data_IF_118853969599
#
_entry.id   IF_118853969599
#
_cell.length_a   1.000
_cell.length_b   1.000
_cell.length_c   1.000
_cell.angle_alpha   90.00
_cell.angle_beta   90.00
_cell.angle_gamma   90.00
#
_symmetry.space_group_name_H-M   'P 1'
#
loop_
_entity.id
_entity.type
_entity.pdbx_description
1 polymer ?
#
# COMPACT_ATOMS: atom_id res chain seq x y z
N UNK A 1 -31.36 49.50 40.40
CA UNK A 1 -31.90 48.28 39.98
C UNK A 1 -30.80 48.42 38.79
N UNK A 2 -29.88 47.60 38.79
CA UNK A 2 -28.73 47.19 38.12
C UNK A 2 -28.18 47.89 36.43
N UNK A 3 -27.39 48.88 36.47
CA UNK A 3 -25.78 48.19 36.95
C UNK A 3 -24.53 47.94 35.20
N UNK A 4 -24.13 49.40 34.98
CA UNK A 4 -22.52 49.05 34.32
C UNK A 4 -21.72 49.38 34.93
N UNK A 5 -20.55 48.26 35.20
CA UNK A 5 -19.50 49.12 35.37
C UNK A 5 -18.50 48.51 34.50
N UNK A 6 -17.18 49.75 34.62
CA UNK A 6 -16.21 49.38 34.10
C UNK A 6 -15.35 48.57 33.99
N UNK A 7 -14.03 48.15 34.31
CA UNK A 7 -13.00 47.87 33.86
C UNK A 7 -12.99 46.59 33.26
N UNK A 8 -11.61 45.92 32.82
CA UNK A 8 -10.11 47.14 32.90
C UNK A 8 -9.59 45.68 32.14
N UNK A 9 -8.29 46.40 31.16
CA UNK A 9 -7.20 45.57 30.41
C UNK A 9 -6.89 44.86 31.51
N UNK A 10 -6.08 43.65 30.74
CA UNK A 10 -5.00 43.01 31.74
C UNK A 10 -4.42 42.32 30.60
N UNK A 11 -3.25 43.04 30.20
CA UNK A 11 -1.69 42.00 29.88
C UNK A 11 -1.09 41.34 30.87
N UNK A 12 -1.62 40.09 30.38
CA UNK A 12 0.33 39.76 31.29
C UNK A 12 0.74 38.00 30.60
N UNK A 13 1.68 38.03 30.28
CA UNK A 13 2.44 37.47 29.39
C UNK A 13 2.75 36.25 30.16
N UNK A 14 3.01 34.87 29.90
CA UNK A 14 4.12 33.68 30.24
C UNK A 14 4.46 33.32 28.77
N UNK A 15 5.69 33.77 28.23
CA UNK A 15 5.97 32.89 27.13
C UNK A 15 7.08 31.75 27.71
N UNK A 16 6.92 30.46 26.97
CA UNK A 16 7.71 29.77 26.89
C UNK A 16 8.12 28.94 25.78
N UNK A 17 8.83 28.93 24.69
CA UNK A 17 9.62 28.25 23.67
C UNK A 17 8.89 26.72 23.21
N UNK A 18 9.09 26.93 21.73
CA UNK A 18 9.89 25.97 20.70
C UNK A 18 10.24 26.90 19.50
N UNK A 19 11.14 26.46 19.02
CA UNK A 19 12.33 26.88 18.08
C UNK A 19 11.99 26.19 16.91
N UNK A 20 12.17 27.21 15.96
CA UNK A 20 12.16 26.99 14.27
C UNK A 20 11.78 25.21 14.11
N UNK A 21 11.03 25.24 13.03
CA UNK A 21 11.10 24.52 11.86
C UNK A 21 10.68 25.02 10.92
N UNK A 22 11.56 25.98 10.16
CA UNK A 22 11.34 26.80 8.53
C UNK A 22 10.98 26.17 7.81
N UNK A 23 9.51 25.87 7.81
CA UNK A 23 8.71 25.29 6.51
C UNK A 23 9.07 25.70 5.12
N UNK A 24 9.47 26.50 4.66
CA UNK A 24 10.29 26.92 3.52
C UNK A 24 11.71 25.78 3.31
N UNK A 25 12.68 25.51 4.57
CA UNK A 25 13.96 24.81 4.74
C UNK A 25 12.88 23.16 4.51
N UNK A 26 11.89 22.96 4.92
CA UNK A 26 11.19 21.46 4.61
C UNK A 26 10.75 21.10 2.99
N UNK A 27 9.92 22.15 2.76
CA UNK A 27 10.14 22.32 0.98
C UNK A 27 10.63 22.10 0.41
N UNK A 28 11.73 22.97 0.35
CA UNK A 28 13.69 23.00 -0.32
C UNK A 28 14.20 21.34 -0.13
N UNK A 29 13.83 20.93 0.59
CA UNK A 29 14.71 19.44 1.20
C UNK A 29 13.95 18.78 0.28
N UNK A 30 12.42 18.58 -0.02
CA UNK A 30 11.45 17.90 -0.80
C UNK A 30 11.52 17.84 -2.52
N UNK A 31 12.24 18.75 -2.86
CA UNK A 31 12.34 18.89 -4.31
C UNK A 31 13.61 19.23 -4.92
N UNK A 32 15.01 18.65 -4.23
CA UNK A 32 15.57 18.32 -4.78
C UNK A 32 16.47 19.65 -5.27
N UNK A 33 16.31 20.88 -5.10
CA UNK A 33 16.92 21.97 -5.73
C UNK A 33 18.32 22.31 -4.43
N UNK A 34 19.44 21.84 -5.37
CA UNK A 34 20.87 22.37 -4.98
C UNK A 34 21.09 24.15 -5.49
N UNK A 35 21.10 24.69 -4.16
CA UNK A 35 21.77 26.16 -4.47
C UNK A 35 23.19 26.25 -4.30
N UNK A 36 23.75 26.26 -5.59
CA UNK A 36 25.27 26.69 -5.63
C UNK A 36 25.72 28.48 -5.45
N UNK A 37 26.00 28.91 -4.83
CA UNK A 37 26.91 29.68 -4.96
C UNK A 37 28.01 29.67 -4.05
N UNK A 38 29.23 30.09 -4.51
CA UNK A 38 30.84 29.75 -3.95
C UNK A 38 31.33 30.17 -2.97
N UNK A 39 32.43 29.70 -1.89
CA UNK A 39 33.51 29.94 -1.67
C UNK A 39 34.54 28.82 -0.87
N UNK A 40 35.64 28.44 -1.79
CA UNK A 40 36.76 27.73 -1.47
C UNK A 40 37.28 26.53 -0.32
N UNK A 41 37.58 25.65 -0.98
CA UNK A 41 38.31 24.52 -0.60
C UNK A 41 38.43 23.88 1.04
N UNK A 42 38.32 22.53 1.16
CA UNK A 42 38.74 21.89 1.59
C UNK A 42 37.91 20.55 1.28
N UNK A 43 38.87 19.23 0.89
CA UNK A 43 38.73 18.32 0.63
C UNK A 43 37.65 17.39 1.59
N UNK A 44 36.13 17.20 0.89
CA UNK A 44 35.90 15.87 1.48
C UNK A 44 35.15 15.06 0.24
N UNK A 45 35.56 13.57 1.28
CA UNK A 45 35.17 12.42 0.22
C UNK A 45 33.77 12.73 -0.74
N UNK A 46 33.94 12.45 -1.87
CA UNK A 46 32.56 12.41 -2.66
C UNK A 46 31.46 11.70 -2.02
N UNK A 47 30.46 11.89 -1.53
CA UNK A 47 29.36 11.41 -0.87
C UNK A 47 29.27 10.37 -2.29
N UNK A 48 28.92 9.35 -2.59
CA UNK A 48 28.27 8.16 -3.84
C UNK A 48 26.71 8.79 -4.24
N UNK A 49 26.48 9.58 -5.11
CA UNK A 49 25.28 9.65 -6.06
C UNK A 49 24.16 8.49 -5.98
N UNK A 50 23.23 9.51 -5.34
CA UNK A 50 22.26 8.09 -5.10
C UNK A 50 22.04 7.14 -6.64
N UNK A 51 22.02 5.80 -7.07
CA UNK A 51 21.83 5.43 -8.37
C UNK A 51 20.37 5.09 -8.10
N UNK A 52 19.56 5.81 -7.13
CA UNK A 52 17.94 5.54 -7.11
C UNK A 52 17.48 6.59 -8.38
N UNK A 53 16.85 6.28 -9.45
CA UNK A 53 16.14 6.96 -10.45
C UNK A 53 15.32 7.69 -9.45
N UNK A 54 15.87 9.13 -10.37
CA UNK A 54 15.48 10.41 -10.28
C UNK A 54 14.56 10.27 -11.12
N UNK A 55 13.34 10.23 -11.30
CA UNK A 55 12.22 10.57 -12.24
C UNK A 55 11.03 10.24 -11.02
N UNK A 56 9.61 11.54 -11.50
CA UNK A 56 8.40 11.02 -11.15
C UNK A 56 7.50 10.16 -12.32
N UNK A 57 7.18 8.67 -11.42
CA UNK A 57 6.19 8.46 -12.57
C UNK A 57 4.92 9.49 -12.65
N UNK A 58 3.96 9.38 -13.97
CA UNK A 58 3.16 10.82 -14.48
C UNK A 58 2.20 9.62 -14.68
N UNK A 59 1.97 8.56 -14.23
CA UNK A 59 0.78 7.90 -14.56
C UNK A 59 0.03 8.04 -13.71
N UNK A 60 -1.23 6.73 -13.48
CA UNK A 60 -1.77 6.69 -12.21
C UNK A 60 -0.96 5.75 -11.21
N UNK A 61 -1.55 6.13 -10.10
CA UNK A 61 -1.29 5.38 -8.99
C UNK A 61 -1.85 4.23 -8.58
N UNK A 62 -1.71 3.57 -9.56
CA UNK A 62 -2.36 2.29 -8.97
C UNK A 62 -1.15 1.32 -8.23
N UNK A 63 -1.26 0.15 -7.51
CA UNK A 63 -0.48 -0.05 -6.90
C UNK A 63 -0.70 -2.12 -7.28
N UNK A 64 0.39 -2.51 -7.44
CA UNK A 64 0.21 -3.93 -8.38
C UNK A 64 0.80 -4.72 -7.31
N UNK A 65 0.07 -5.66 -6.89
CA UNK A 65 0.28 -6.90 -6.10
C UNK A 65 0.75 -8.37 -6.78
N UNK A 66 1.32 -8.65 -6.10
CA UNK A 66 1.70 -10.38 -6.46
C UNK A 66 2.31 -11.32 -5.22
N UNK A 67 1.74 -12.60 -5.80
CA UNK A 67 1.74 -13.70 -5.36
C UNK A 67 2.91 -14.25 -4.94
N UNK A 68 3.08 -14.81 -6.61
CA UNK A 68 4.03 -15.56 -7.32
C UNK A 68 5.40 -14.98 -6.96
N UNK A 69 6.71 -15.91 -6.38
CA UNK A 69 7.98 -15.64 -5.67
C UNK A 69 8.91 -15.79 -6.73
N UNK A 70 8.28 -16.43 -7.92
CA UNK A 70 9.06 -16.87 -8.73
C UNK A 70 9.71 -15.46 -9.74
N UNK A 71 9.05 -14.45 -9.52
CA UNK A 71 9.58 -12.68 -9.39
C UNK A 71 10.94 -12.49 -9.12
N UNK A 72 11.00 -13.00 -7.87
CA UNK A 72 12.45 -12.53 -7.36
C UNK A 72 13.55 -14.37 -6.99
N UNK A 73 12.98 -14.89 -6.63
CA UNK A 73 13.48 -16.18 -6.61
C UNK A 73 14.25 -16.93 -7.65
N UNK A 74 13.23 -16.94 -8.79
CA UNK A 74 13.87 -17.43 -9.98
C UNK A 74 13.95 -16.64 -11.31
N UNK A 75 14.44 -15.56 -10.98
CA UNK A 75 14.85 -14.09 -12.01
C UNK A 75 13.98 -14.20 -12.69
N UNK A 76 12.27 -14.92 -12.83
CA UNK A 76 11.30 -14.12 -13.98
C UNK A 76 11.07 -12.30 -13.50
N UNK A 77 11.31 -11.91 -14.72
CA UNK A 77 11.14 -10.32 -15.10
C UNK A 77 9.90 -10.29 -15.55
N UNK A 78 9.00 -10.87 -15.66
CA UNK A 78 8.15 -10.33 -15.60
C UNK A 78 7.13 -9.35 -15.23
N UNK A 79 6.91 -8.78 -14.23
CA UNK A 79 7.12 -8.10 -12.89
C UNK A 79 8.06 -6.29 -13.29
N UNK A 80 8.84 -7.13 -13.87
CA UNK A 80 9.92 -5.61 -13.85
C UNK A 80 9.53 -5.20 -15.49
N UNK A 81 9.70 -5.96 -16.19
CA UNK A 81 9.54 -5.76 -17.49
C UNK A 81 8.29 -5.35 -17.42
N UNK A 82 6.81 -5.12 -17.46
CA UNK A 82 5.71 -4.90 -16.71
C UNK A 82 5.94 -2.81 -16.03
N UNK A 83 6.55 -3.06 -15.07
CA UNK A 83 6.48 -1.71 -14.54
C UNK A 83 7.52 -0.73 -14.86
N UNK A 84 8.51 -1.30 -16.03
CA UNK A 84 9.49 -0.84 -17.11
C UNK A 84 8.36 -0.35 -18.85
N UNK A 85 7.06 -1.18 -18.86
CA UNK A 85 6.95 -0.54 -19.84
C UNK A 85 5.93 0.57 -19.80
N UNK A 86 5.82 1.36 -21.31
CA UNK A 86 5.20 2.46 -21.45
C UNK A 86 3.53 2.36 -21.09
N UNK A 87 3.04 1.17 -20.65
CA UNK A 87 1.75 0.34 -20.26
C UNK A 87 1.65 0.50 -18.59
N UNK A 88 2.80 -0.06 -18.05
CA UNK A 88 3.04 -0.20 -16.63
C UNK A 88 3.60 1.30 -16.17
N UNK A 89 3.98 2.04 -16.53
CA UNK A 89 4.66 3.61 -16.49
C UNK A 89 3.03 4.62 -16.55
N UNK A 90 2.40 4.30 -17.16
CA UNK A 90 0.95 5.07 -17.62
C UNK A 90 0.02 4.26 -16.26
N UNK A 91 -0.33 3.53 -16.25
CA UNK A 91 -0.89 2.58 -14.76
C UNK A 91 -0.31 2.55 -13.42
N UNK A 92 0.98 1.98 -13.58
CA UNK A 92 1.07 1.76 -12.42
C UNK A 92 2.43 2.21 -11.34
N UNK A 93 1.79 3.66 -11.20
CA UNK A 93 2.89 4.54 -10.18
C UNK A 93 2.93 4.54 -8.66
N UNK A 94 1.91 3.27 -8.51
CA UNK A 94 1.91 3.30 -7.02
C UNK A 94 2.61 1.89 -6.45
N UNK A 95 2.60 1.79 -4.98
CA UNK A 95 3.54 0.74 -4.34
C UNK A 95 3.60 -0.63 -4.99
N UNK A 96 4.23 -1.07 -4.51
CA UNK A 96 4.48 -2.84 -5.39
C UNK A 96 4.78 -3.68 -4.37
N UNK A 97 4.14 -4.92 -4.59
CA UNK A 97 4.05 -6.07 -3.46
C UNK A 97 4.27 -7.29 -4.05
N UNK A 98 5.24 -7.77 -3.32
CA UNK A 98 5.53 -9.01 -3.48
C UNK A 98 5.62 -10.10 -2.58
N UNK A 99 4.95 -11.03 -2.24
CA UNK A 99 5.03 -12.37 -1.78
C UNK A 99 6.48 -12.95 -0.77
N UNK A 100 7.27 -12.95 0.06
CA UNK A 100 8.89 -12.89 -0.05
C UNK A 100 8.51 -14.57 1.40
N UNK A 101 7.56 -14.94 1.79
CA UNK A 101 7.56 -15.86 2.59
C UNK A 101 6.05 -16.35 2.63
N UNK A 102 5.63 -17.38 3.30
CA UNK A 102 4.39 -17.74 3.81
C UNK A 102 4.79 -18.95 5.03
N UNK A 103 3.89 -20.06 5.34
CA UNK A 103 3.77 -21.00 6.42
C UNK A 103 4.54 -21.67 6.04
N UNK A 104 4.42 -21.96 5.00
CA UNK A 104 6.27 -23.52 4.58
C UNK A 104 7.18 -22.43 4.50
N UNK A 105 7.53 -21.56 5.43
CA UNK A 105 8.95 -20.95 4.83
C UNK A 105 9.78 -19.62 5.82
N UNK A 106 8.52 -19.76 6.96
CA UNK A 106 8.70 -18.25 7.27
C UNK A 106 9.83 -18.13 8.67
N UNK A 107 9.71 -19.40 8.80
CA UNK A 107 11.87 -19.36 9.04
C UNK A 107 13.23 -18.71 8.06
N UNK A 108 12.99 -18.84 7.02
CA UNK A 108 13.73 -18.57 6.24
C UNK A 108 13.32 -17.65 4.74
N UNK A 109 13.72 -16.33 4.42
CA UNK A 109 13.66 -16.07 3.20
C UNK A 109 14.30 -17.12 2.18
N UNK A 110 13.90 -17.66 1.29
CA UNK A 110 14.56 -19.03 0.35
C UNK A 110 15.66 -17.85 -0.69
N UNK A 111 16.84 -17.72 -1.20
CA UNK A 111 17.70 -16.86 -2.20
C UNK A 111 17.52 -15.71 -1.62
N UNK A 112 18.29 -15.45 -0.92
CA UNK A 112 18.24 -13.97 0.07
C UNK A 112 18.70 -12.86 -0.69
N UNK A 113 19.65 -13.33 -1.29
CA UNK A 113 20.66 -12.43 -1.98
C UNK A 113 19.90 -11.68 -3.71
N UNK A 114 19.00 -13.09 -4.46
CA UNK A 114 17.83 -12.85 -5.33
C UNK A 114 16.84 -11.59 -4.80
N UNK A 115 16.54 -11.73 -3.52
CA UNK A 115 15.42 -10.84 -3.29
C UNK A 115 16.16 -9.36 -3.53
N UNK A 116 17.32 -9.45 -2.61
CA UNK A 116 18.42 -8.25 -2.69
C UNK A 116 18.61 -7.22 -4.24
N UNK A 117 19.02 -8.49 -5.08
CA UNK A 117 18.90 -7.92 -6.37
C UNK A 117 17.59 -7.64 -7.15
N UNK A 118 16.14 -8.11 -6.92
CA UNK A 118 15.41 -7.56 -7.05
C UNK A 118 14.61 -6.20 -6.58
N UNK A 119 15.37 -6.07 -5.68
CA UNK A 119 14.72 -4.47 -4.90
C UNK A 119 15.85 -3.83 -5.01
N UNK A 120 17.23 -3.96 -5.53
CA UNK A 120 17.97 -3.18 -6.43
C UNK A 120 17.00 -2.37 -7.75
N UNK A 121 17.35 -3.90 -8.31
CA UNK A 121 16.77 -3.57 -9.91
C UNK A 121 15.26 -2.92 -10.19
N UNK A 122 14.49 -3.01 -9.17
CA UNK A 122 12.96 -2.29 -8.49
C UNK A 122 13.35 -0.53 -8.64
N UNK A 123 14.36 -0.33 -7.96
CA UNK A 123 14.73 1.15 -7.63
C UNK A 123 15.44 1.81 -8.78
N UNK A 124 15.88 1.04 -9.76
CA UNK A 124 16.64 1.30 -11.06
C UNK A 124 15.43 1.90 -11.75
N UNK A 125 14.07 1.37 -11.81
CA UNK A 125 13.15 1.78 -12.85
C UNK A 125 12.65 3.22 -12.32
N UNK A 126 11.57 3.60 -13.51
CA UNK A 126 11.41 5.08 -13.32
C UNK A 126 10.27 5.59 -12.31
N UNK A 127 10.55 6.26 -11.43
CA UNK A 127 9.84 7.15 -10.41
C UNK A 127 9.71 6.09 -9.20
N UNK A 128 10.45 4.74 -9.38
CA UNK A 128 10.79 3.91 -7.54
C UNK A 128 11.49 4.72 -7.00
N UNK A 129 11.16 5.92 -7.06
CA UNK A 129 12.53 6.68 -6.03
C UNK A 129 11.36 7.06 -4.27
N UNK A 130 10.18 7.22 -4.65
CA UNK A 130 9.11 7.67 -3.96
C UNK A 130 8.55 6.46 -3.40
N UNK A 131 8.22 5.39 -4.10
CA UNK A 131 7.35 4.20 -4.39
C UNK A 131 7.89 3.01 -3.50
N UNK A 132 7.02 2.65 -2.29
CA UNK A 132 6.94 1.38 -1.64
C UNK A 132 7.21 0.62 -1.90
N UNK A 133 8.25 -0.72 -2.14
CA UNK A 133 8.78 -2.48 -1.89
C UNK A 133 7.48 -2.59 -0.94
N UNK A 134 6.63 -3.55 -0.63
CA UNK A 134 5.90 -4.13 0.05
C UNK A 134 6.23 -5.65 0.11
N UNK A 135 7.38 -6.45 1.00
CA UNK A 135 7.68 -7.52 1.39
C UNK A 135 6.89 -8.44 1.52
N UNK A 136 6.33 -9.16 1.48
CA UNK A 136 4.56 -9.49 1.70
C UNK A 136 4.81 -10.65 2.85
N UNK A 137 5.06 -11.15 4.11
CA UNK A 137 4.07 -12.28 4.73
C UNK A 137 2.99 -12.82 4.09
N UNK A 138 2.42 -13.96 3.32
CA UNK A 138 1.17 -13.76 3.10
C UNK A 138 0.76 -15.63 3.55
N UNK A 139 -0.05 -15.55 4.30
CA UNK A 139 -0.69 -16.87 4.40
C UNK A 139 -2.31 -16.93 4.23
N UNK A 140 -2.77 -17.24 3.08
CA UNK A 140 -3.99 -17.55 3.21
C UNK A 140 -4.40 -19.23 3.26
N UNK A 141 -3.53 -19.92 3.04
CA UNK A 141 -3.41 -21.21 3.46
C UNK A 141 -3.88 -22.33 4.35
N UNK A 142 -2.57 -21.52 6.06
CA UNK A 142 -2.80 -22.30 6.54
C UNK A 142 -3.39 -21.32 8.03
N UNK A 143 -3.18 -20.03 7.19
CA UNK A 143 -3.57 -18.52 7.96
C UNK A 143 -3.56 -18.60 9.58
N UNK A 144 -2.05 -18.87 9.25
CA UNK A 144 -1.28 -18.98 11.07
C UNK A 144 -0.46 -17.35 11.68
N UNK A 145 -1.41 -17.26 11.94
CA UNK A 145 -1.32 -16.04 12.85
C UNK A 145 0.05 -16.21 13.85
N UNK A 146 0.67 -17.16 14.31
CA UNK A 146 1.58 -17.54 15.56
C UNK A 146 3.03 -16.97 14.28
N UNK A 147 2.38 -17.96 13.30
CA UNK A 147 4.06 -17.47 12.46
C UNK A 147 4.07 -15.88 12.01
N UNK A 148 3.30 -15.46 12.06
CA UNK A 148 3.24 -13.69 11.42
C UNK A 148 4.20 -13.49 12.35
N UNK A 149 4.11 -13.26 13.66
CA UNK A 149 5.43 -12.51 14.50
C UNK A 149 6.90 -13.04 14.83
N UNK A 150 6.56 -14.67 14.33
CA UNK A 150 7.96 -15.43 14.04
C UNK A 150 8.97 -14.76 12.76
N UNK A 151 8.05 -14.57 12.12
CA UNK A 151 8.15 -13.89 10.87
C UNK A 151 9.10 -12.41 10.95
N UNK A 152 8.91 -12.09 11.74
CA UNK A 152 9.26 -10.56 11.99
C UNK A 152 10.94 -10.70 12.62
N UNK A 153 11.43 -12.02 13.00
CA UNK A 153 12.96 -12.24 13.62
C UNK A 153 13.68 -12.55 11.96
N UNK A 154 13.24 -13.36 11.54
CA UNK A 154 13.21 -13.97 10.16
C UNK A 154 13.71 -12.42 9.11
N UNK A 155 13.11 -11.45 8.90
CA UNK A 155 12.84 -10.36 7.96
C UNK A 155 14.04 -9.50 8.32
N UNK A 156 14.08 -9.33 9.89
CA UNK A 156 15.05 -8.39 10.71
C UNK A 156 16.62 -9.11 10.44
N UNK A 157 17.03 -10.02 10.42
CA UNK A 157 18.15 -11.37 10.08
C UNK A 157 18.50 -10.55 8.85
N UNK A 158 17.60 -10.93 7.74
CA UNK A 158 17.97 -10.01 6.46
C UNK A 158 18.44 -9.23 6.08
N UNK A 159 17.27 -8.26 6.90
CA UNK A 159 17.92 -6.84 6.97
C UNK A 159 19.34 -6.74 7.64
N UNK A 160 19.50 -7.31 8.26
CA UNK A 160 21.08 -7.57 9.23
C UNK A 160 22.13 -7.98 8.12
N UNK A 161 21.69 -9.12 7.54
CA UNK A 161 22.86 -9.90 7.05
C UNK A 161 23.14 -9.56 5.42
N UNK A 162 22.51 -8.82 4.87
CA UNK A 162 21.95 -8.61 3.29
C UNK A 162 22.03 -6.94 2.75
N UNK A 163 21.82 -6.38 4.20
CA UNK A 163 21.41 -4.83 3.84
C UNK A 163 22.60 -4.12 4.66
N UNK A 164 23.33 -3.66 4.03
CA UNK A 164 24.60 -2.56 4.37
C UNK A 164 24.42 -1.28 4.55
N UNK A 165 24.87 -0.33 4.75
CA UNK A 165 24.40 0.92 4.85
C UNK A 165 24.72 1.79 3.67
N UNK A 166 24.93 1.10 2.46
CA UNK A 166 25.56 1.41 1.42
C UNK A 166 24.00 1.29 0.54
N UNK A 167 23.51 -0.02 0.44
CA UNK A 167 22.70 -0.97 0.48
C UNK A 167 21.12 -0.75 0.52
N UNK A 168 21.11 0.05 1.64
CA UNK A 168 20.08 1.03 2.71
C UNK A 168 19.44 2.24 1.68
N UNK A 169 20.55 3.13 1.02
CA UNK A 169 20.66 4.63 -0.02
C UNK A 169 20.07 3.74 -1.16
N UNK A 170 20.34 2.37 -1.54
CA UNK A 170 19.42 2.19 -3.27
C UNK A 170 18.01 1.37 -2.57
N UNK A 171 17.83 0.81 -1.76
CA UNK A 171 16.88 -0.19 -1.87
C UNK A 171 15.87 1.00 -1.32
N UNK A 172 15.55 1.52 -0.36
CA UNK A 172 14.88 1.78 0.57
C UNK A 172 14.22 3.00 -0.21
N UNK A 173 12.46 3.44 0.26
CA UNK A 173 11.82 2.46 1.23
C UNK A 173 10.92 1.18 0.68
N UNK A 174 11.37 0.40 1.89
CA UNK A 174 11.15 -1.25 1.60
C UNK A 174 9.98 -1.28 3.29
N UNK A 175 8.88 -2.23 2.75
CA UNK A 175 7.98 -2.31 3.66
C UNK A 175 8.11 -3.90 4.29
N UNK A 176 7.36 -4.23 5.44
CA UNK A 176 6.95 -5.93 5.46
C UNK A 176 5.42 -5.33 5.91
N UNK A 177 4.77 -6.30 5.03
CA UNK A 177 3.54 -6.17 4.81
C UNK A 177 2.68 -7.79 5.01
N UNK A 178 1.69 -7.87 5.72
CA UNK A 178 1.14 -8.87 6.56
C UNK A 178 -0.23 -9.18 5.53
N UNK A 179 0.03 -10.40 4.61
CA UNK A 179 -1.65 -10.53 3.89
C UNK A 179 -1.76 -12.41 4.35
N UNK A 180 -2.45 -11.87 5.48
CA UNK A 180 -3.00 -13.61 6.19
C UNK A 180 -4.32 -13.27 7.20
N UNK A 181 -5.23 -13.86 6.52
CA UNK A 181 -6.80 -13.14 6.67
C UNK A 181 -7.00 -14.51 7.64
N UNK A 182 -8.49 -13.91 8.41
CA UNK A 182 -9.22 -14.88 9.55
C UNK A 182 -8.33 -15.67 10.76
N UNK A 183 -7.38 -14.38 11.23
CA UNK A 183 -6.81 -15.15 11.90
C UNK A 183 -7.13 -14.39 13.79
N UNK A 184 -6.57 -15.41 14.77
CA UNK A 184 -7.33 -14.22 16.02
C UNK A 184 -6.63 -12.96 16.24
N UNK A 185 -7.48 -11.91 16.39
CA UNK A 185 -6.92 -10.07 16.29
C UNK A 185 -5.82 -10.31 17.55
N UNK A 186 -5.99 -11.33 18.33
CA UNK A 186 -4.40 -11.09 19.34
C UNK A 186 -3.07 -11.22 18.70
N UNK A 187 -3.08 -12.03 17.96
CA UNK A 187 -1.91 -13.01 16.91
C UNK A 187 -1.47 -11.72 16.27
N UNK A 188 -2.51 -10.97 15.45
CA UNK A 188 -2.32 -10.07 14.78
C UNK A 188 -1.32 -8.86 15.67
N UNK A 189 -1.98 -8.21 16.27
CA UNK A 189 -1.57 -7.02 17.49
C UNK A 189 0.04 -7.78 17.96
N UNK A 190 0.03 -8.60 18.45
CA UNK A 190 1.44 -8.95 19.09
C UNK A 190 2.13 -9.21 17.65
N UNK A 191 1.94 -9.77 16.68
CA UNK A 191 3.01 -9.41 15.49
C UNK A 191 3.24 -8.35 15.05
N UNK A 192 2.70 -7.13 14.87
CA UNK A 192 2.42 -5.95 14.48
C UNK A 192 3.26 -5.25 15.68
N UNK A 193 3.15 -5.55 17.21
CA UNK A 193 3.77 -5.08 17.95
C UNK A 193 4.98 -5.12 18.29
N UNK A 194 5.57 -6.66 17.54
CA UNK A 194 7.29 -6.94 17.53
C UNK A 194 7.49 -6.41 15.97
N UNK A 195 6.98 -6.02 14.84
CA UNK A 195 7.17 -4.96 14.03
C UNK A 195 8.22 -4.29 14.58
N UNK A 196 6.99 -3.80 15.21
CA UNK A 196 7.14 -2.17 15.68
C UNK A 196 8.69 -1.69 16.36
N UNK A 197 8.44 -2.94 16.98
CA UNK A 197 9.89 -3.01 17.78
C UNK A 197 11.22 -3.28 17.00
N UNK A 198 10.74 -4.20 15.87
CA UNK A 198 12.17 -4.31 14.98
C UNK A 198 12.43 -3.48 14.24
N UNK A 199 11.65 -2.22 13.75
CA UNK A 199 11.85 -0.42 13.51
C UNK A 199 12.67 -0.29 14.29
N UNK A 200 12.63 -0.11 15.36
CA UNK A 200 13.11 0.47 16.51
C UNK A 200 14.51 -0.03 17.05
N UNK A 201 14.83 -1.10 16.58
CA UNK A 201 16.02 -2.21 16.47
C UNK A 201 16.63 -1.94 15.44
N UNK A 202 16.50 -1.53 14.19
CA UNK A 202 17.20 -1.04 13.15
C UNK A 202 17.89 0.04 12.96
N UNK A 203 16.47 1.09 13.63
CA UNK A 203 17.17 2.48 13.55
C UNK A 203 18.23 2.72 14.77
N UNK A 204 17.99 2.25 15.64
CA UNK A 204 19.27 2.47 17.02
C UNK A 204 20.59 1.48 16.68
N UNK A 205 20.00 0.03 16.18
CA UNK A 205 21.49 -0.61 16.25
C UNK A 205 22.07 -0.51 14.56
N UNK A 206 21.30 -0.99 13.81
CA UNK A 206 21.69 -1.00 12.41
C UNK A 206 21.97 0.50 12.01
N UNK A 207 21.27 1.89 12.17
CA UNK A 207 21.99 2.56 11.55
C UNK A 207 20.75 3.39 10.12
N UNK A 208 19.38 2.45 10.35
CA UNK A 208 18.09 2.60 9.45
C UNK A 208 18.02 3.98 9.42
N UNK A 209 17.36 4.82 8.17
CA UNK A 209 16.80 6.13 8.48
C UNK A 209 14.86 5.80 9.19
N UNK A 210 14.92 6.52 10.01
CA UNK A 210 13.71 6.85 10.50
C UNK A 210 12.61 6.50 9.48
N UNK A 211 11.60 5.59 9.31
CA UNK A 211 10.91 5.70 8.07
C UNK A 211 11.01 4.92 7.05
N UNK A 212 12.72 4.32 6.84
CA UNK A 212 12.98 3.99 5.58
C UNK A 212 12.53 2.15 5.28
N UNK A 213 12.19 1.53 6.87
CA UNK A 213 11.11 0.35 6.68
C UNK A 213 9.86 0.72 7.23
N UNK A 214 8.76 0.38 6.57
CA UNK A 214 7.73 0.69 6.56
C UNK A 214 6.62 -0.25 7.16
N UNK A 215 5.62 -0.74 7.91
CA UNK A 215 4.67 -1.89 8.49
C UNK A 215 3.79 -2.00 7.91
N UNK A 216 3.32 -2.80 7.05
CA UNK A 216 1.38 -3.37 6.66
C UNK A 216 0.82 -4.08 6.65
N UNK A 217 -0.46 -4.40 7.30
CA UNK A 217 -1.39 -5.26 7.90
C UNK A 217 -2.56 -4.70 6.87
N UNK A 218 -2.60 -6.63 6.15
CA UNK A 218 -4.54 -6.27 5.45
C UNK A 218 -5.67 -6.34 6.46
N UNK A 219 -6.26 -5.16 6.28
CA UNK A 219 -7.65 -5.44 6.96
C UNK A 219 -8.40 -6.49 6.13
N UNK A 220 -8.77 -7.45 6.30
CA UNK A 220 -9.27 -8.73 5.83
C UNK A 220 -10.94 -8.33 5.23
N UNK A 221 -11.63 -8.48 4.49
CA UNK A 221 -12.94 -8.56 3.60
C UNK A 221 -13.89 -8.90 4.56
N UNK A 222 -13.56 -9.70 6.01
CA UNK A 222 -14.25 -10.44 6.40
C UNK A 222 -14.45 -9.33 7.96
N UNK A 223 -15.87 -9.47 8.80
CA UNK A 223 -15.58 -8.84 9.96
C UNK A 223 -14.71 -9.24 10.85
N UNK A 224 -14.15 -8.21 11.18
CA UNK A 224 -13.13 -7.90 12.53
C UNK A 224 -12.64 -6.78 12.82
N UNK A 225 -13.44 -5.97 13.56
CA UNK A 225 -13.45 -4.77 13.56
C UNK A 225 -12.57 -4.48 14.73
N UNK A 226 -12.21 -5.69 15.66
CA UNK A 226 -10.76 -5.83 16.57
C UNK A 226 -9.35 -5.94 15.97
N UNK A 227 -9.59 -6.40 15.04
CA UNK A 227 -7.98 -6.82 13.81
C UNK A 227 -7.75 -5.38 13.14
N UNK A 228 -8.76 -5.00 13.00
CA UNK A 228 -8.72 -3.83 11.79
C UNK A 228 -8.66 -2.58 13.13
N UNK A 229 -8.85 -2.38 14.41
CA UNK A 229 -8.26 -1.53 14.90
C UNK A 229 -6.55 -1.32 15.53
N UNK A 230 -6.19 -3.07 15.66
CA UNK A 230 -5.46 -3.25 15.71
C UNK A 230 -4.21 -2.56 14.27
N UNK A 231 -4.72 -2.93 13.50
CA UNK A 231 -3.92 -2.70 11.69
C UNK A 231 -3.82 -1.32 12.09
N UNK A 232 -4.79 -0.41 12.51
CA UNK A 232 -4.85 1.09 12.29
C UNK A 232 -4.05 1.60 13.21
N UNK A 233 -3.89 1.19 14.48
CA UNK A 233 -2.77 1.50 15.69
C UNK A 233 -1.74 1.30 15.66
N UNK A 234 -1.03 0.46 14.77
CA UNK A 234 0.51 -0.25 14.60
C UNK A 234 0.83 -0.29 13.53
N UNK A 235 0.63 -0.02 12.14
CA UNK A 235 0.98 0.22 10.63
C UNK A 235 0.99 1.60 10.59
N UNK A 236 2.07 1.72 9.49
CA UNK A 236 2.46 2.75 8.85
C UNK A 236 1.12 3.21 7.61
N UNK A 237 0.92 1.69 7.41
CA UNK A 237 -0.54 1.50 5.95
C UNK A 237 -1.30 -0.02 6.75
N UNK A 238 -2.65 0.75 5.93
CA UNK A 238 -3.70 -0.36 5.85
C UNK A 238 -4.15 -1.38 4.75
N UNK A 239 -3.74 -2.44 4.32
CA UNK A 239 -4.33 -2.72 2.69
C UNK A 239 -5.90 -3.38 2.84
N UNK A 240 -6.76 -2.64 2.89
CA UNK A 240 -7.80 -2.55 2.76
C UNK A 240 -8.48 -3.52 1.95
N UNK A 241 -8.51 -4.98 2.08
CA UNK A 241 -9.35 -5.61 0.69
C UNK A 241 -10.81 -5.77 0.75
N UNK A 242 -10.85 -4.83 -0.29
CA UNK A 242 -12.30 -4.83 -0.98
C UNK A 242 -12.99 -5.88 -2.08
N UNK A 243 -13.56 -6.46 -1.39
CA UNK A 243 -13.96 -7.99 -2.01
C UNK A 243 -15.54 -6.71 -2.49
N UNK A 244 -15.99 -7.50 -3.76
CA UNK A 244 -17.48 -6.53 -3.89
C UNK A 244 -18.30 -8.01 -3.49
N UNK A 245 -18.21 -7.77 -2.15
CA UNK A 245 -19.34 -8.98 -1.40
C UNK A 245 -20.77 -8.69 -1.51
N UNK A 246 -21.41 -9.51 -1.07
CA UNK A 246 -23.30 -8.64 -0.83
C UNK A 246 -23.58 -8.26 0.63
N UNK A 247 -23.03 -6.98 0.84
CA UNK A 247 -24.19 -6.61 1.94
C UNK A 247 -25.51 -5.98 1.59
N UNK A 248 -25.97 -6.06 3.03
CA UNK A 248 -28.04 -5.40 2.63
C UNK A 248 -27.78 -4.51 3.07
N UNK A 249 -27.60 -3.41 2.42
CA UNK A 249 -27.67 -2.25 3.12
C UNK A 249 -29.31 -2.33 3.43
N UNK A 250 -29.12 -1.43 4.50
CA UNK A 250 -30.47 -1.36 5.62
C UNK A 250 -31.30 -0.31 5.42
N UNK A 251 -30.67 0.82 4.83
CA UNK A 251 -31.19 2.02 4.36
C UNK A 251 -31.81 1.70 3.13
N UNK A 252 -31.73 0.97 1.97
CA UNK A 252 -32.25 1.13 0.74
C UNK A 252 -31.32 2.05 -0.19
N UNK A 253 -30.34 2.93 0.10
CA UNK A 253 -29.79 3.97 -0.53
C UNK A 253 -28.93 3.40 -1.89
N UNK A 254 -29.01 2.11 -1.98
CA UNK A 254 -28.40 1.61 -2.40
C UNK A 254 -28.02 -0.21 -2.47
N UNK A 255 -28.86 -0.66 -3.57
CA UNK A 255 -29.62 -1.95 -3.86
C UNK A 255 -28.43 -2.77 -4.38
N UNK A 256 -28.86 -4.06 -4.38
CA UNK A 256 -27.95 -5.20 -5.40
C UNK A 256 -27.44 -5.00 -6.58
N UNK A 257 -26.56 -4.71 -6.58
CA UNK A 257 -25.42 -5.98 -7.58
C UNK A 257 -23.77 -5.25 -7.45
N UNK A 258 -23.20 -6.27 -6.89
CA UNK A 258 -21.56 -5.77 -7.28
C UNK A 258 -20.75 -4.19 -6.73
N UNK A 259 -21.70 -3.41 -5.78
CA UNK A 259 -21.81 -1.70 -5.44
C UNK A 259 -20.47 -2.30 -4.34
N UNK A 260 -19.51 -1.82 -5.03
CA UNK A 260 -17.60 -1.88 -4.44
C UNK A 260 -18.51 -0.58 -3.35
N UNK A 261 -19.18 1.02 -3.68
CA UNK A 261 -19.30 2.03 -2.95
C UNK A 261 -20.32 1.11 -1.33
N UNK A 262 -20.92 0.56 -1.40
CA UNK A 262 -21.58 0.00 -0.35
C UNK A 262 -20.77 -0.52 0.56
N UNK A 263 -19.87 -1.74 -0.22
CA UNK A 263 -18.71 -2.26 0.39
C UNK A 263 -17.93 -1.54 1.48
N UNK A 264 -17.15 -0.48 0.80
CA UNK A 264 -16.11 0.39 1.05
C UNK A 264 -17.57 1.11 2.40
N UNK A 265 -18.44 1.70 2.56
CA UNK A 265 -19.10 2.22 3.17
C UNK A 265 -19.24 1.35 4.50
N UNK A 266 -19.66 -0.03 4.76
CA UNK A 266 -19.58 -0.68 5.28
C UNK A 266 -18.21 -1.11 5.94
N UNK A 267 -17.11 -1.10 4.89
CA UNK A 267 -15.38 -1.20 5.64
C UNK A 267 -15.29 -0.24 6.22
N UNK A 268 -15.75 0.85 6.33
CA UNK A 268 -15.68 2.56 7.30
C UNK A 268 -16.42 2.74 8.37
N UNK A 269 -17.83 1.91 8.18
CA UNK A 269 -18.46 2.24 9.46
C UNK A 269 -18.95 1.23 10.53
N UNK A 270 -18.46 -0.36 9.49
CA UNK A 270 -18.76 -1.41 10.63
C UNK A 270 -17.36 -1.88 11.08
N UNK A 271 -16.66 -2.18 9.72
CA UNK A 271 -15.19 -2.43 10.01
C UNK A 271 -14.05 -1.82 10.70
N UNK A 272 -14.15 -0.70 10.54
CA UNK A 272 -13.22 0.49 11.14
C UNK A 272 -14.20 1.58 11.78
N UNK A 273 -14.55 1.10 12.83
CA UNK A 273 -16.09 2.15 13.82
C UNK A 273 -15.59 3.00 13.92
N UNK A 274 -14.08 3.66 14.25
CA UNK A 274 -13.71 5.11 14.57
C UNK A 274 -13.43 5.96 13.35
N UNK A 275 -13.01 5.13 12.31
CA UNK A 275 -12.56 5.41 10.98
C UNK A 275 -13.46 7.03 10.39
N UNK A 276 -14.38 7.47 10.38
CA UNK A 276 -15.68 8.18 10.41
C UNK A 276 -15.34 9.40 11.43
N UNK A 277 -15.38 8.76 12.71
CA UNK A 277 -15.16 10.01 13.55
C UNK A 277 -13.64 11.09 13.73
N UNK A 278 -14.15 13.02 13.15
CA UNK A 278 -13.36 13.67 13.18
C UNK A 278 -12.14 13.46 14.34
N UNK A 279 -12.01 12.96 15.33
CA UNK A 279 -11.09 13.15 16.25
C UNK A 279 -10.04 11.83 16.69
N UNK A 280 -10.60 10.68 15.63
CA UNK A 280 -9.48 9.53 15.50
C UNK A 280 -7.99 9.52 14.04
N UNK A 281 -7.25 10.15 15.00
CA UNK A 281 -6.36 10.17 14.04
C UNK A 281 -5.40 9.15 14.46
N UNK A 282 -5.64 7.81 13.08
CA UNK A 282 -4.54 6.55 13.43
C UNK A 282 -3.53 6.86 12.20
N UNK A 283 -2.64 5.93 13.07
CA UNK A 283 -1.48 6.28 12.63
C UNK A 283 -1.06 5.58 10.93
N UNK A 284 -2.40 4.19 10.35
CA UNK A 284 -1.94 4.13 9.43
C UNK A 284 -2.93 4.87 8.30
N UNK A 285 -2.16 4.84 6.80
CA UNK A 285 -2.95 5.18 6.12
C UNK A 285 -3.76 4.09 5.14
N UNK A 286 -4.74 4.16 4.44
CA UNK A 286 -5.78 2.86 4.12
C UNK A 286 -5.24 2.73 2.66
N UNK A 287 -4.73 1.82 2.24
CA UNK A 287 -5.09 1.45 0.43
C UNK A 287 -5.93 0.68 0.62
N UNK A 288 -6.62 0.54 -0.35
CA UNK A 288 -7.82 -0.68 -0.72
C UNK A 288 -7.25 -1.22 -1.96
N UNK A 289 -7.17 -2.25 -1.89
CA UNK A 289 -6.89 -3.61 -2.43
C UNK A 289 -8.38 -4.21 -3.05
N UNK A 290 -7.97 -4.35 -3.98
CA UNK A 290 -9.33 -5.36 -5.21
C UNK A 290 -8.41 -6.58 -5.56
N UNK A 291 -9.24 -7.53 -5.81
CA UNK A 291 -9.03 -9.03 -6.61
C UNK A 291 -9.16 -8.62 -7.88
N UNK A 292 -8.45 -9.54 -9.02
CA UNK A 292 -8.26 -9.80 -10.04
C UNK A 292 -8.32 -11.35 -10.58
N UNK A 293 -8.09 -12.23 -9.99
CA UNK A 293 -8.05 -13.53 -9.90
C UNK A 293 -9.47 -13.60 -10.54
N UNK A 294 -9.21 -14.95 -11.57
CA UNK A 294 -10.66 -15.39 -12.05
C UNK A 294 -10.87 -16.95 -11.14
N UNK A 295 -9.90 -17.07 -10.23
CA UNK A 295 -10.49 -18.37 -9.19
C UNK A 295 -10.61 -18.24 -7.92
N UNK A 296 -11.95 -17.28 -7.19
CA UNK A 296 -12.17 -17.20 -6.67
C UNK A 296 -13.25 -17.91 -6.08
N UNK A 297 -13.39 -19.07 -6.90
CA UNK A 297 -14.45 -19.90 -6.32
C UNK A 297 -16.22 -19.55 -6.54
N UNK A 298 -16.91 -19.68 -5.66
CA UNK A 298 -17.98 -19.63 -5.62
C UNK A 298 -18.25 -18.01 -5.64
N UNK A 299 -19.02 -17.69 -6.02
CA UNK A 299 -18.98 -15.80 -5.95
C UNK A 299 -18.43 -14.82 -6.85
N UNK A 300 -17.27 -15.74 -7.77
CA UNK A 300 -16.05 -15.11 -8.71
C UNK A 300 -16.67 -13.68 -9.00
N UNK A 301 -17.97 -13.75 -10.06
CA UNK A 301 -18.65 -12.81 -10.82
C UNK A 301 -18.77 -11.64 -9.91
N UNK A 302 -18.34 -11.38 -8.83
CA UNK A 302 -19.00 -10.54 -7.40
C UNK A 302 -17.48 -10.31 -6.84
N UNK A 303 -16.73 -11.15 -6.44
CA UNK A 303 -15.72 -11.14 -5.49
C UNK A 303 -14.48 -10.31 -6.73
N UNK A 304 -14.39 -10.34 -7.88
CA UNK A 304 -12.97 -10.01 -8.57
C UNK A 304 -13.54 -9.46 -9.82
N UNK A 305 -12.37 -8.49 -10.53
CA UNK A 305 -12.58 -7.54 -11.77
C UNK A 305 -12.57 -8.54 -12.30
N UNK A 306 -11.58 -10.12 -12.42
CA UNK A 306 -11.82 -10.60 -13.91
C UNK A 306 -13.04 -10.98 -14.01
N UNK A 307 -14.19 -10.72 -13.86
CA UNK A 307 -15.33 -10.89 -14.36
C UNK A 307 -15.73 -9.82 -15.41
N UNK A 308 -15.25 -8.82 -15.28
CA UNK A 308 -15.32 -8.14 -15.72
C UNK A 308 -14.36 -7.38 -17.34
N UNK A 309 -13.80 -8.56 -17.75
CA UNK A 309 -12.98 -8.35 -18.53
C UNK A 309 -13.39 -7.97 -20.07
N UNK A 310 -12.86 -7.43 -20.87
CA UNK A 310 -13.83 -6.39 -22.11
C UNK A 310 -13.14 -5.31 -22.69
N UNK A 311 -12.84 -5.01 -23.72
CA UNK A 311 -12.18 -3.99 -24.12
C UNK A 311 -12.83 -2.85 -23.59
N UNK A 312 -11.59 -1.90 -23.37
CA UNK A 312 -11.81 -0.08 -23.24
C UNK A 312 -12.76 0.20 -21.91
N UNK A 313 -13.13 0.87 -21.73
CA UNK A 313 -14.23 1.09 -20.41
C UNK A 313 -15.35 0.70 -20.29
N UNK A 314 -15.21 -0.46 -20.93
CA UNK A 314 -16.48 -1.40 -20.19
C UNK A 314 -16.05 -2.61 -20.22
N UNK A 315 -14.32 -2.73 -19.98
CA UNK A 315 -13.93 -3.89 -18.97
C UNK A 315 -12.46 -3.78 -19.02
N UNK A 316 -11.44 -4.73 -18.47
CA UNK A 316 -9.76 -4.58 -18.30
C UNK A 316 -9.86 -3.87 -17.62
N UNK A 317 -8.82 -3.05 -17.32
CA UNK A 317 -7.75 -2.08 -16.33
C UNK A 317 -8.53 -0.71 -16.24
N UNK A 318 -9.31 -0.17 -17.43
CA UNK A 318 -9.81 1.00 -17.19
C UNK A 318 -11.21 1.00 -16.91
N UNK A 319 -11.74 0.15 -16.90
CA UNK A 319 -13.17 -0.26 -16.05
C UNK A 319 -13.07 0.01 -14.53
N UNK A 320 -11.88 -0.81 -14.46
CA UNK A 320 -11.78 -1.12 -12.74
C UNK A 320 -11.13 0.27 -12.38
N UNK A 321 -10.05 1.38 -13.20
CA UNK A 321 -9.79 2.41 -12.20
C UNK A 321 -11.06 3.41 -12.50
N UNK A 322 -11.83 3.70 -13.64
CA UNK A 322 -12.98 4.12 -13.44
C UNK A 322 -14.28 3.87 -12.25
N UNK A 323 -14.41 2.72 -12.06
CA UNK A 323 -14.97 2.64 -10.45
C UNK A 323 -14.67 2.96 -9.50
N UNK A 324 -13.25 2.56 -9.68
CA UNK A 324 -12.33 2.95 -7.87
C UNK A 324 -12.64 4.40 -7.63
N UNK A 325 -12.13 4.93 -9.08
CA UNK A 325 -11.86 6.98 -8.81
C UNK A 325 -13.31 7.57 -8.41
N UNK A 326 -15.05 6.50 -9.07
CA UNK A 326 -16.01 6.89 -8.91
C UNK A 326 -16.55 6.56 -7.34
N UNK A 327 -15.87 5.45 -7.23
CA UNK A 327 -15.97 4.89 -5.62
C UNK A 327 -15.41 6.23 -4.41
N UNK A 328 -14.39 6.27 -5.12
CA UNK A 328 -13.31 7.81 -4.09
C UNK A 328 -14.04 8.74 -4.17
N UNK A 329 -14.44 9.10 -5.71
CA UNK A 329 -15.44 10.80 -5.29
C UNK A 329 -16.69 10.57 -4.79
N UNK A 330 -17.27 9.50 -4.75
CA UNK A 330 -18.54 9.46 -3.81
C UNK A 330 -18.35 9.48 -2.74
N UNK A 331 -17.16 8.88 -2.12
CA UNK A 331 -17.31 8.45 -0.30
C UNK A 331 -17.32 10.33 0.07
N UNK A 332 -16.52 11.14 -0.98
CA UNK A 332 -16.01 12.66 -0.32
C UNK A 332 -17.03 13.62 -0.42
N UNK A 333 -18.01 13.08 -1.47
CA UNK A 333 -18.94 14.22 -1.83
C UNK A 333 -19.78 14.74 -0.34
N UNK A 334 -19.88 16.08 -0.82
CA UNK A 334 -20.71 16.58 0.41
C UNK A 334 -22.19 16.70 0.45
N UNK A 335 -22.84 16.01 -0.45
CA UNK A 335 -24.31 15.67 -0.75
C UNK A 335 -24.47 14.31 -0.74
N UNK A 336 -23.88 13.15 -1.40
CA UNK A 336 -24.22 12.24 -1.06
C UNK A 336 -22.92 11.50 -0.37
N UNK A 337 -22.03 11.65 0.15
CA UNK A 337 -21.05 11.15 0.85
C UNK A 337 -21.17 11.00 2.03
N UNK A 338 -20.08 10.40 3.19
CA UNK A 338 -20.21 10.06 4.15
C UNK A 338 -18.93 10.33 4.64
N UNK A 339 -17.87 11.04 3.82
CA UNK A 339 -16.58 11.28 4.75
C UNK A 339 -16.28 12.90 4.33
N UNK A 340 -15.80 13.83 5.15
CA UNK A 340 -15.05 15.46 4.54
C UNK A 340 -14.19 15.03 3.46
N UNK A 341 -13.71 16.13 2.97
CA UNK A 341 -12.40 15.57 1.92
C UNK A 341 -11.58 15.55 2.69
N UNK A 342 -10.81 16.38 4.02
CA UNK A 342 -10.13 16.56 4.92
C UNK A 342 -10.17 15.12 5.76
N UNK A 343 -11.45 14.45 5.50
CA UNK A 343 -11.36 12.92 6.53
C UNK A 343 -10.75 11.89 6.04
N UNK A 344 -10.87 12.38 4.44
CA UNK A 344 -10.38 11.13 4.03
C UNK A 344 -8.70 11.73 3.81
N UNK A 345 -8.56 12.69 3.54
CA UNK A 345 -6.79 13.09 3.19
C UNK A 345 -6.33 12.14 4.78
N UNK A 346 -6.72 12.06 5.42
CA UNK A 346 -6.43 12.16 6.85
C UNK A 346 -6.43 10.30 7.20
N UNK A 347 -7.46 9.80 6.46
CA UNK A 347 -7.35 8.40 6.55
C UNK A 347 -6.59 7.29 4.58
N UNK A 348 -6.53 8.20 4.14
CA UNK A 348 -6.42 7.41 3.13
C UNK A 348 -4.91 7.47 2.32
N UNK A 349 -3.88 6.89 1.77
CA UNK A 349 -3.24 6.94 0.99
C UNK A 349 -3.02 7.74 -0.53
N UNK A 350 -2.94 8.83 -0.61
CA UNK A 350 -2.84 9.53 -1.93
C UNK A 350 -1.89 9.09 -2.47
N UNK A 351 -0.75 8.21 -2.59
CA UNK A 351 0.66 8.08 -3.39
C UNK A 351 -0.18 6.61 -4.26
N UNK A 352 -0.63 5.44 -3.06
CA UNK A 352 -1.32 4.90 -3.96
C UNK A 352 -3.04 4.03 -3.11
N UNK A 353 -4.16 5.05 -4.00
CA UNK A 353 -4.61 4.51 -3.26
C UNK A 353 -5.75 3.33 -3.65
N UNK A 354 -5.12 2.87 -5.12
CA UNK A 354 -5.55 1.20 -5.11
C UNK A 354 -4.34 0.51 -4.85
N UNK A 355 -4.23 -0.71 -4.72
CA UNK A 355 -3.96 -1.86 -5.08
C UNK A 355 -4.43 -3.17 -5.64
N UNK A 356 -4.37 -3.38 -6.98
CA UNK A 356 -4.88 -4.51 -7.60
C UNK A 356 -3.69 -5.88 -7.48
N UNK A 357 -4.53 -6.95 -6.47
CA UNK A 357 -4.11 -8.30 -6.60
C UNK A 357 -5.15 -9.04 -7.12
N UNK A 358 -4.30 -10.36 -8.23
CA UNK A 358 -2.88 -10.60 -8.09
C UNK A 358 -1.92 -10.42 -9.39
N UNK A 359 -0.62 -9.75 -9.43
CA UNK A 359 -0.24 -9.78 -10.98
C UNK A 359 -0.63 -10.80 -12.09
N UNK A 360 -0.52 -11.95 -11.42
CA UNK A 360 -0.52 -13.13 -12.45
C UNK A 360 -1.86 -13.06 -13.36
N UNK A 361 -2.55 -12.64 -12.65
CA UNK A 361 -4.12 -12.20 -13.55
C UNK A 361 -4.04 -10.47 -13.70
N UNK A 362 -3.88 -9.93 -13.12
CA UNK A 362 -4.20 -8.52 -13.22
C UNK A 362 -3.17 -7.71 -14.71
N UNK A 363 -2.16 -8.72 -14.91
CA UNK A 363 -1.62 -8.56 -16.15
C UNK A 363 -2.26 -8.56 -17.35
N UNK A 364 -3.04 -9.12 -17.12
CA UNK A 364 -3.71 -9.31 -19.15
C UNK A 364 -5.68 -8.75 -18.51
N UNK A 365 -5.68 -7.76 -17.80
CA UNK A 365 -6.48 -6.29 -18.25
C UNK A 365 -5.68 -5.71 -19.06
N UNK A 366 -4.60 -5.26 -19.39
CA UNK A 366 -3.95 -4.37 -20.36
C UNK A 366 -4.18 -4.21 -21.81
N UNK A 367 -5.28 -5.36 -21.79
CA UNK A 367 -5.54 -5.98 -23.32
C UNK A 367 -4.83 -6.97 -23.91
N UNK A 368 -5.16 -7.51 -25.09
CA UNK A 368 -4.75 -8.53 -26.37
C UNK A 368 -3.31 -7.83 -27.14
N UNK A 369 -3.37 -6.53 -27.35
CA UNK A 369 -1.46 -6.45 -27.78
C UNK A 369 -0.64 -6.05 -27.16
N UNK A 370 -1.07 -5.63 -25.92
CA UNK A 370 -0.55 -5.64 -24.96
C UNK A 370 0.71 -6.61 -24.34
N UNK A 371 -0.80 -7.99 -23.65
CA UNK A 371 -0.25 -9.04 -23.00
C UNK A 371 0.49 -9.73 -23.97
N UNK A 372 0.23 -10.00 -25.17
CA UNK A 372 0.79 -10.65 -26.79
C UNK A 372 2.32 -10.01 -27.13
N UNK A 373 2.40 -8.86 -26.64
CA UNK A 373 3.98 -8.41 -26.92
C UNK A 373 4.98 -8.42 -25.71
N UNK A 374 4.29 -8.32 -25.02
CA UNK A 374 5.05 -9.33 -23.48
C UNK A 374 5.18 -10.69 -23.19
N UNK A 375 4.65 -11.33 -24.19
CA UNK A 375 4.74 -12.84 -24.13
C UNK A 375 3.77 -13.28 -22.74
N UNK A 376 2.78 -12.90 -22.61
CA UNK A 376 2.20 -13.58 -20.79
C UNK A 376 1.39 -14.31 -21.52
N UNK A 377 1.88 -15.86 -22.67
CA UNK A 377 1.12 -16.66 -23.04
C UNK A 377 -0.17 -17.06 -22.11
N UNK A 378 -0.41 -17.24 -20.73
CA UNK A 378 -0.98 -17.68 -19.99
C UNK A 378 -2.68 -16.80 -19.76
N UNK A 379 -2.78 -15.61 -20.85
CA UNK A 379 -3.33 -14.63 -20.83
C UNK A 379 -4.23 -15.08 -21.79
N UNK A 380 -3.98 -16.32 -22.39
CA UNK A 380 -5.27 -16.55 -24.08
C UNK A 380 -6.14 -17.09 -22.95
N UNK A 381 -5.35 -18.28 -21.94
CA UNK A 381 -6.97 -18.33 -21.32
C UNK A 381 -7.88 -17.76 -20.51
N UNK A 382 -7.43 -16.72 -20.05
CA UNK A 382 -7.95 -15.13 -19.62
C UNK A 382 -9.44 -15.08 -19.64
N UNK A 383 -10.01 -14.72 -21.12
CA UNK A 383 -10.74 -14.67 -21.83
C UNK A 383 -11.84 -15.87 -21.47
N UNK A 384 -11.48 -16.75 -21.28
CA UNK A 384 -12.69 -17.92 -21.38
C UNK A 384 -12.71 -17.94 -19.48
N UNK A 385 -11.62 -18.06 -18.70
CA UNK A 385 -12.01 -17.96 -17.08
C UNK A 385 -12.67 -16.86 -16.67
N UNK A 386 -12.76 -15.23 -17.39
CA UNK A 386 -13.69 -14.33 -17.32
C UNK A 386 -14.66 -14.31 -17.25
N UNK A 387 -14.69 -15.30 -18.67
CA UNK A 387 -16.47 -16.05 -18.95
C UNK A 387 -16.69 -16.97 -18.14
N UNK A 388 -16.33 -17.56 -17.77
CA UNK A 388 -16.94 -18.35 -16.25
C UNK A 388 -16.96 -17.84 -15.14
N UNK A 389 -16.21 -16.81 -14.66
CA UNK A 389 -16.05 -16.08 -13.85
C UNK A 389 -17.52 -15.31 -13.34
N UNK A 390 -17.91 -14.73 -14.51
CA UNK A 390 -19.07 -14.22 -14.60
C UNK A 390 -20.27 -15.31 -14.34
N UNK A 391 -20.34 -16.39 -14.38
CA UNK A 391 -21.44 -16.95 -14.23
C UNK A 391 -21.80 -17.39 -12.93
N UNK A 392 -20.46 -17.04 -11.88
CA UNK A 392 -20.42 -17.89 -10.87
C UNK A 392 -20.65 -16.83 -10.17
#
# INVERSE_FOLDING_TARGET
MFVLIATSTILLTIAFVLHGCDADAVQQILRGQSTSQSATTTLAPQAGGSSVSQGTCSGKNLGTYSWDQSFWRAGNRDLLNFLESDTGLAWNCGDVYINIADYSNWRSIAEPENLLAFARAFRQLSGAGSRVLWMTYGDVVERNGVKMKEFVATFEQWLHDYVDSDTIRQIMPIGLSYDVEHVDPKLVRDALIEAKNMKARLTSQLGYPSGSVLLQATIQGAEDEEGTRYVMEHTDSALMMLYRNYINDPTGKYQEDSNIVNRMYWMLTAQCADCLKDDYFPHAKITVMVEASCKMGRGCGKLSFCAHDGPGAQGGVEYMWNILTEMDRIMQDPVEGYMTPARHAALFNPDTPFAVHDFKWSRCFYGESFYTSMGYDDCDSYNTMAGICRTK
#
